data_IF_610846531800
#
_entry.id   IF_610846531800
#
_cell.length_a   1.000
_cell.length_b   1.000
_cell.length_c   1.000
_cell.angle_alpha   90.00
_cell.angle_beta   90.00
_cell.angle_gamma   90.00
#
_symmetry.space_group_name_H-M   'P 1'
#
loop_
_entity.id
_entity.type
_entity.pdbx_description
1 polymer ?
#
# COMPACT_ATOMS: atom_id res chain seq x y z
N UNK A 1 14.08 22.77 -32.46
CA UNK A 1 13.80 21.61 -31.74
C UNK A 1 14.74 20.48 -32.91
N UNK A 2 15.93 20.33 -32.31
CA UNK A 2 16.34 18.64 -33.19
C UNK A 2 16.24 18.13 -32.41
N UNK A 3 15.15 16.86 -33.08
CA UNK A 3 15.07 15.68 -32.91
C UNK A 3 15.80 14.61 -32.52
N UNK A 4 16.29 14.30 -31.26
CA UNK A 4 17.51 13.35 -30.39
C UNK A 4 16.91 12.38 -31.43
N UNK A 5 18.04 11.77 -32.38
CA UNK A 5 18.07 10.20 -32.63
C UNK A 5 17.20 9.08 -32.42
N UNK A 6 16.65 8.11 -32.78
CA UNK A 6 15.82 7.40 -31.67
C UNK A 6 16.16 6.57 -30.88
N UNK A 7 15.89 6.30 -29.49
CA UNK A 7 16.45 5.48 -29.35
C UNK A 7 16.30 3.83 -29.58
N UNK A 8 17.80 3.57 -29.82
CA UNK A 8 18.51 2.26 -30.86
C UNK A 8 18.76 1.17 -29.67
N UNK A 9 18.79 1.29 -28.42
CA UNK A 9 19.33 0.54 -27.15
C UNK A 9 17.75 -0.12 -26.61
N UNK A 10 17.76 -1.04 -25.74
CA UNK A 10 16.93 -1.44 -24.96
C UNK A 10 16.90 -1.08 -23.38
N UNK A 11 16.24 -0.55 -22.95
CA UNK A 11 15.17 0.09 -21.54
C UNK A 11 15.70 -1.25 -20.70
N UNK A 12 16.64 -1.51 -19.63
CA UNK A 12 16.39 -2.28 -18.95
C UNK A 12 15.10 -2.51 -17.62
N UNK A 13 14.38 -3.69 -17.32
CA UNK A 13 13.33 -3.44 -16.71
C UNK A 13 13.59 -2.85 -15.52
N UNK A 14 12.82 -2.02 -14.89
CA UNK A 14 12.37 -2.07 -13.61
C UNK A 14 11.62 -2.59 -12.62
N UNK A 15 11.50 -2.07 -11.44
CA UNK A 15 10.43 -3.05 -10.46
C UNK A 15 9.61 -2.17 -9.96
N UNK A 16 7.58 -2.20 -10.49
CA UNK A 16 6.92 -1.19 -10.52
C UNK A 16 6.88 -0.73 -8.87
N UNK A 17 6.97 0.73 -8.99
CA UNK A 17 6.69 1.51 -7.53
C UNK A 17 5.32 1.64 -7.52
N UNK A 18 5.68 2.05 -6.05
CA UNK A 18 4.05 1.76 -5.24
C UNK A 18 2.98 2.92 -5.66
N UNK A 19 3.86 4.17 -6.28
CA UNK A 19 3.00 4.86 -7.45
C UNK A 19 1.88 4.57 -8.00
N UNK A 20 2.49 4.04 -8.78
CA UNK A 20 1.98 3.10 -10.26
C UNK A 20 0.35 2.09 -9.74
N UNK A 21 0.70 1.43 -8.57
CA UNK A 21 -0.12 0.45 -7.95
C UNK A 21 -1.13 0.82 -7.22
N UNK A 22 -1.61 1.99 -7.27
CA UNK A 22 -2.34 2.76 -6.19
C UNK A 22 -3.80 2.49 -6.72
N UNK A 23 -4.20 2.33 -8.19
CA UNK A 23 -5.09 1.98 -8.72
C UNK A 23 -4.55 1.13 -9.73
N UNK A 24 -5.77 -0.01 -10.07
CA UNK A 24 -5.71 -0.80 -11.42
C UNK A 24 -6.05 0.31 -12.53
N UNK A 25 -5.34 0.23 -13.59
CA UNK A 25 -5.78 0.71 -14.78
C UNK A 25 -5.36 -0.19 -16.03
N UNK A 26 -6.49 -0.69 -16.94
CA UNK A 26 -6.03 -1.22 -17.95
C UNK A 26 -4.99 -0.59 -18.91
N UNK A 27 -3.93 -1.38 -19.66
CA UNK A 27 -2.97 -0.89 -20.51
C UNK A 27 -2.27 -0.18 -19.83
N UNK A 28 -1.24 0.27 -18.73
CA UNK A 28 -0.32 0.74 -18.10
C UNK A 28 0.86 0.39 -18.66
N UNK A 29 1.68 1.65 -19.04
CA UNK A 29 2.43 2.19 -19.64
C UNK A 29 4.04 1.32 -18.48
N UNK A 30 4.96 0.65 -18.93
CA UNK A 30 6.00 0.30 -17.99
C UNK A 30 7.03 1.92 -17.67
N UNK A 31 7.13 2.16 -16.57
CA UNK A 31 7.02 3.82 -15.90
C UNK A 31 9.06 4.45 -16.56
N UNK A 32 9.23 2.93 -16.17
CA UNK A 32 10.47 3.39 -16.96
C UNK A 32 10.87 3.57 -17.79
N UNK A 33 10.40 2.61 -18.79
CA UNK A 33 10.16 3.06 -20.15
C UNK A 33 10.06 4.88 -20.63
N UNK A 34 8.54 5.17 -20.33
CA UNK A 34 8.76 6.34 -20.35
C UNK A 34 9.38 7.60 -19.74
N UNK A 35 9.73 7.36 -18.57
CA UNK A 35 10.80 8.22 -18.05
C UNK A 35 11.72 8.62 -18.80
N UNK A 36 12.33 7.17 -19.53
CA UNK A 36 13.61 7.16 -20.54
C UNK A 36 13.33 7.93 -21.98
N UNK A 37 11.84 8.21 -22.63
CA UNK A 37 11.47 8.54 -23.51
C UNK A 37 11.59 10.43 -23.33
N UNK A 38 10.54 10.65 -21.90
CA UNK A 38 10.58 11.67 -21.81
C UNK A 38 12.08 12.19 -21.64
N UNK A 39 13.09 11.80 -21.04
CA UNK A 39 14.75 12.42 -20.80
C UNK A 39 15.03 12.71 -22.26
N UNK A 40 14.60 11.35 -23.03
CA UNK A 40 15.56 11.43 -24.15
C UNK A 40 14.77 12.72 -25.06
N UNK A 41 13.35 12.62 -25.52
CA UNK A 41 12.81 13.78 -26.29
C UNK A 41 12.41 14.92 -26.19
N UNK A 42 12.53 15.14 -24.87
CA UNK A 42 11.90 16.48 -24.14
C UNK A 42 13.37 17.53 -23.23
N UNK A 43 13.58 18.22 -23.13
CA UNK A 43 14.07 19.34 -22.06
C UNK A 43 13.53 19.60 -21.03
N UNK A 44 14.07 19.41 -20.03
CA UNK A 44 13.67 20.38 -18.74
C UNK A 44 12.85 21.56 -18.68
N UNK A 45 11.93 21.76 -18.28
CA UNK A 45 11.30 22.94 -18.62
C UNK A 45 10.24 23.30 -19.74
N UNK A 46 10.30 21.92 -20.33
CA UNK A 46 9.53 21.83 -21.22
C UNK A 46 8.05 20.81 -20.89
N UNK A 47 7.07 21.51 -22.28
CA UNK A 47 6.07 21.02 -22.18
C UNK A 47 5.50 19.27 -22.78
N UNK A 48 5.16 18.69 -22.24
CA UNK A 48 4.94 17.62 -22.68
C UNK A 48 3.07 17.24 -22.67
N UNK A 49 2.67 16.76 -23.69
CA UNK A 49 0.85 16.71 -24.01
C UNK A 49 0.79 14.76 -24.39
N UNK A 50 -0.33 14.50 -23.44
CA UNK A 50 -1.06 13.10 -23.43
C UNK A 50 -2.59 13.75 -23.44
N UNK A 51 -2.64 12.93 -24.98
CA UNK A 51 -3.87 13.59 -25.11
C UNK A 51 -4.99 12.10 -24.70
N UNK A 52 -4.47 10.64 -24.56
CA UNK A 52 -4.97 9.84 -23.77
C UNK A 52 -4.13 8.99 -22.53
N UNK A 53 -4.27 10.23 -21.25
CA UNK A 53 -3.28 10.01 -20.77
C UNK A 53 -3.74 8.11 -19.54
N UNK A 54 -4.80 7.98 -19.18
CA UNK A 54 -4.99 6.35 -19.34
C UNK A 54 -4.96 6.90 -17.62
N UNK A 55 -3.68 6.07 -17.06
CA UNK A 55 -3.68 5.91 -15.84
C UNK A 55 -2.35 7.12 -15.16
N UNK A 56 -2.01 7.96 -16.09
CA UNK A 56 -1.05 9.21 -16.03
C UNK A 56 -0.04 8.73 -16.01
N UNK A 57 0.73 7.63 -16.31
CA UNK A 57 2.10 7.15 -16.41
C UNK A 57 3.47 8.13 -16.83
N UNK A 58 2.82 8.45 -18.13
CA UNK A 58 3.64 10.00 -18.78
C UNK A 58 3.46 11.32 -18.02
N UNK A 59 2.14 11.39 -17.42
CA UNK A 59 1.52 12.88 -16.78
C UNK A 59 3.00 12.97 -15.25
N UNK A 60 2.66 11.67 -14.34
CA UNK A 60 3.30 11.55 -13.73
C UNK A 60 5.33 11.54 -13.88
N UNK A 61 5.59 10.67 -14.64
CA UNK A 61 7.22 10.88 -15.47
C UNK A 61 7.67 11.92 -15.55
N UNK A 62 6.76 12.86 -16.76
CA UNK A 62 6.78 14.22 -17.17
C UNK A 62 6.89 15.32 -16.04
N UNK A 63 6.39 15.22 -14.59
CA UNK A 63 6.86 16.32 -13.86
C UNK A 63 7.80 15.49 -12.80
N UNK A 64 7.79 14.19 -12.46
CA UNK A 64 8.97 13.73 -11.70
C UNK A 64 10.50 14.00 -12.80
N UNK A 65 10.50 14.25 -13.87
CA UNK A 65 11.76 14.77 -14.68
C UNK A 65 11.65 16.31 -14.99
N UNK A 66 10.38 16.94 -14.24
CA UNK A 66 10.58 18.84 -14.17
C UNK A 66 10.40 19.44 -15.39
N UNK A 67 9.04 18.14 -16.39
CA UNK A 67 8.72 18.77 -17.21
C UNK A 67 7.24 19.44 -17.18
N UNK A 68 6.38 20.62 -17.95
CA UNK A 68 5.34 20.86 -17.64
C UNK A 68 4.26 19.79 -18.23
N UNK A 69 2.94 19.33 -17.92
CA UNK A 69 1.98 18.58 -18.40
C UNK A 69 1.03 18.65 -18.79
N UNK A 70 -0.24 18.75 -20.23
CA UNK A 70 -0.80 18.25 -20.09
C UNK A 70 -1.81 17.32 -20.51
N UNK A 71 -2.19 16.69 -19.65
CA UNK A 71 -2.89 15.45 -20.09
C UNK A 71 -4.94 15.67 -19.84
N UNK A 72 -5.26 14.62 -21.36
CA UNK A 72 -6.30 14.60 -21.47
C UNK A 72 -6.74 13.05 -21.67
N UNK A 73 -8.21 12.67 -21.88
CA UNK A 73 -8.90 11.47 -21.72
C UNK A 73 -9.94 11.56 -21.67
N UNK A 74 -10.82 10.98 -22.41
CA UNK A 74 -12.55 10.72 -22.80
C UNK A 74 -12.61 10.27 -21.27
N UNK A 75 -11.97 9.36 -20.61
CA UNK A 75 -12.92 8.63 -19.96
C UNK A 75 -12.97 9.43 -18.49
N UNK A 76 -13.55 10.03 -17.82
CA UNK A 76 -13.91 10.72 -16.46
C UNK A 76 -12.80 10.16 -15.39
N UNK A 77 -13.11 8.08 -15.52
CA UNK A 77 -12.09 7.61 -14.41
C UNK A 77 -10.84 7.91 -14.64
N UNK A 78 -9.92 7.97 -15.54
CA UNK A 78 -8.73 8.04 -16.50
C UNK A 78 -7.79 9.52 -15.90
N UNK A 79 -9.08 10.17 -15.99
CA UNK A 79 -8.75 11.59 -15.49
C UNK A 79 -8.25 12.09 -14.40
N UNK A 80 -9.49 11.13 -13.63
CA UNK A 80 -9.61 10.93 -11.72
C UNK A 80 -8.00 10.40 -11.36
N UNK A 81 -7.77 9.17 -11.60
CA UNK A 81 -7.02 8.46 -11.46
C UNK A 81 -5.52 9.20 -11.70
N UNK A 82 -5.50 9.77 -13.01
CA UNK A 82 -4.32 10.83 -13.44
C UNK A 82 -3.79 12.21 -12.53
N UNK A 83 -4.87 12.07 -12.04
CA UNK A 83 -4.81 13.47 -11.26
C UNK A 83 -4.31 13.57 -9.81
N UNK A 84 -5.21 12.42 -9.25
CA UNK A 84 -4.30 11.90 -8.50
C UNK A 84 -3.27 11.05 -8.38
N UNK A 85 -2.85 10.40 -8.99
CA UNK A 85 -1.20 9.68 -9.25
C UNK A 85 -0.28 10.77 -9.47
N UNK A 86 -0.64 12.18 -10.08
CA UNK A 86 0.42 13.27 -10.54
C UNK A 86 0.37 13.85 -9.70
N UNK A 87 -0.55 14.38 -8.92
CA UNK A 87 -0.66 15.57 -7.99
C UNK A 87 -0.35 15.12 -6.68
N UNK A 88 -0.85 14.12 -5.83
CA UNK A 88 -1.11 13.68 -5.03
C UNK A 88 -1.29 14.60 -3.76
N UNK A 89 -2.16 15.56 -3.91
CA UNK A 89 -1.71 17.12 -3.08
C UNK A 89 -2.63 16.43 -1.64
N UNK A 90 -1.59 15.27 -0.60
CA UNK A 90 -2.00 15.00 0.48
C UNK A 90 -0.76 15.75 1.62
N UNK A 91 -1.70 16.53 2.31
CA UNK A 91 -0.49 17.25 3.64
C UNK A 91 -0.60 15.89 4.44
N UNK A 92 0.80 15.12 3.99
CA UNK A 92 1.42 13.91 4.67
C UNK A 92 1.32 14.30 6.62
N UNK A 93 1.63 15.72 7.32
CA UNK A 93 1.58 16.30 8.26
C UNK A 93 0.09 16.34 8.64
N UNK A 94 -0.80 16.71 8.06
CA UNK A 94 -2.38 16.52 8.32
C UNK A 94 -2.80 15.51 8.30
N UNK A 95 -2.33 14.58 7.11
CA UNK A 95 -2.95 13.33 7.51
C UNK A 95 -2.22 12.56 8.67
N UNK A 96 -1.08 12.53 8.54
CA UNK A 96 -0.47 11.64 10.09
C UNK A 96 -1.14 12.39 11.53
N UNK A 97 -1.72 13.71 11.96
CA UNK A 97 -1.71 14.37 12.63
C UNK A 97 -3.02 13.41 13.15
N UNK A 98 -4.12 13.82 12.01
CA UNK A 98 -5.57 13.19 12.23
C UNK A 98 -5.74 11.22 12.82
N UNK A 99 -4.73 10.68 11.88
CA UNK A 99 -3.87 9.36 11.83
C UNK A 99 -3.58 9.23 13.67
N UNK A 100 -3.00 9.40 13.70
CA UNK A 100 -2.81 9.67 15.86
C UNK A 100 -3.76 10.09 15.97
N UNK A 101 -4.90 11.60 15.75
CA UNK A 101 -5.86 11.38 17.03
C UNK A 101 -7.30 10.38 16.75
N UNK A 102 -6.84 9.75 15.57
CA UNK A 102 -8.05 8.30 15.56
C UNK A 102 -7.31 7.42 16.80
N UNK A 103 -6.22 7.17 16.29
CA UNK A 103 -5.14 5.63 16.94
C UNK A 103 -5.44 6.29 18.43
N UNK A 104 -5.34 7.29 19.13
CA UNK A 104 -5.18 7.99 20.67
C UNK A 104 -6.90 7.61 20.68
N UNK A 105 -7.72 7.71 20.21
CA UNK A 105 -9.39 7.65 20.22
C UNK A 105 -9.83 6.51 20.68
N UNK A 106 -8.85 5.55 19.52
CA UNK A 106 -10.06 4.02 19.70
C UNK A 106 -9.02 3.07 19.66
N UNK A 107 -7.84 3.45 19.43
CA UNK A 107 -6.47 2.79 19.03
C UNK A 107 -7.07 1.21 20.40
N UNK A 108 -6.88 1.95 21.79
CA UNK A 108 -6.31 0.73 22.96
C UNK A 108 -8.00 -0.07 22.45
N UNK A 109 -8.88 0.38 22.14
CA UNK A 109 -10.35 -0.55 22.09
C UNK A 109 -9.89 -1.90 20.88
N UNK A 110 -9.50 -1.18 19.76
CA UNK A 110 -9.53 -1.89 19.11
C UNK A 110 -8.31 -2.80 19.11
N UNK A 111 -7.32 -3.25 20.09
CA UNK A 111 -6.13 -3.66 20.31
C UNK A 111 -6.60 -4.71 21.24
N UNK A 112 -7.66 -4.24 21.91
CA UNK A 112 -8.04 -4.95 23.25
C UNK A 112 -8.48 -6.36 22.72
N UNK A 113 -9.47 -6.02 21.39
CA UNK A 113 -10.91 -7.26 20.56
C UNK A 113 -9.36 -8.25 20.18
N UNK A 114 -7.87 -8.13 20.11
CA UNK A 114 -6.84 -8.57 19.60
C UNK A 114 -6.36 -9.30 20.77
N UNK A 115 -5.99 -9.01 22.15
CA UNK A 115 -5.68 -9.28 23.14
C UNK A 115 -5.77 -11.05 23.57
N UNK A 116 -4.76 -11.59 23.95
CA UNK A 116 -4.89 -13.68 24.05
C UNK A 116 -4.68 -13.32 25.53
N UNK A 117 -5.14 -14.70 26.25
CA UNK A 117 -5.25 -14.87 27.43
C UNK A 117 -4.19 -14.60 27.79
N UNK A 118 -2.87 -15.83 27.08
CA UNK A 118 -1.43 -15.49 27.76
C UNK A 118 -0.50 -14.03 27.55
N UNK A 119 0.31 -14.37 28.80
CA UNK A 119 0.76 -13.11 28.64
C UNK A 119 2.86 -13.22 28.13
N UNK A 120 3.53 -12.16 27.71
CA UNK A 120 4.70 -12.29 26.44
C UNK A 120 5.37 -13.41 27.98
N UNK A 121 5.60 -14.39 27.56
CA UNK A 121 6.79 -15.40 28.21
C UNK A 121 7.99 -14.65 28.55
N UNK A 122 8.34 -13.24 27.55
CA UNK A 122 9.63 -12.50 28.02
C UNK A 122 9.53 -11.73 28.73
N UNK A 123 8.25 -10.72 29.09
CA UNK A 123 8.26 -9.30 30.07
C UNK A 123 7.22 -9.40 30.60
N UNK A 124 6.10 -10.44 30.77
CA UNK A 124 4.72 -10.38 31.32
C UNK A 124 3.81 -9.60 30.76
N UNK A 125 4.48 -8.83 29.52
CA UNK A 125 3.13 -7.55 29.07
C UNK A 125 2.26 -8.33 28.09
N UNK A 126 1.17 -8.06 27.72
CA UNK A 126 -0.22 -8.63 27.04
C UNK A 126 0.14 -8.95 25.16
N UNK A 127 -0.20 -9.75 25.57
CA UNK A 127 0.06 -10.41 23.67
C UNK A 127 -0.98 -10.35 23.17
N UNK A 128 -0.86 -9.45 21.73
CA UNK A 128 -2.08 -9.41 20.71
C UNK A 128 -1.75 -10.33 19.47
N UNK A 129 -2.99 -11.04 19.16
CA UNK A 129 -2.92 -11.61 18.02
C UNK A 129 -2.77 -10.77 17.14
N UNK A 130 -1.64 -11.34 15.90
CA UNK A 130 -1.61 -10.71 14.72
C UNK A 130 -2.01 -10.96 13.19
N UNK A 131 -2.67 -12.29 13.34
CA UNK A 131 -3.34 -13.13 12.49
C UNK A 131 -3.75 -14.73 13.12
N UNK A 132 -4.58 -14.77 12.38
CA UNK A 132 -4.69 -16.68 13.22
C UNK A 132 -4.69 -17.46 11.77
N UNK A 133 -3.67 -18.45 11.57
CA UNK A 133 -3.81 -19.32 10.75
C UNK A 133 -4.43 -20.45 10.86
N UNK A 134 -5.51 -21.02 9.89
CA UNK A 134 -6.82 -22.23 10.03
C UNK A 134 -6.75 -22.34 8.66
N UNK A 135 -7.14 -23.88 8.61
CA UNK A 135 -7.77 -24.59 7.56
C UNK A 135 -6.57 -26.04 7.54
N UNK A 136 -6.76 -26.79 6.25
CA UNK A 136 -6.36 -27.72 6.09
C UNK A 136 -4.69 -28.29 6.21
N UNK A 137 -4.00 -27.06 5.58
CA UNK A 137 -3.02 -27.00 5.37
C UNK A 137 -2.49 -27.12 6.93
N UNK A 138 -2.90 -26.94 8.20
CA UNK A 138 -2.40 -27.14 9.53
C UNK A 138 -3.66 -28.06 10.06
N UNK A 139 -3.79 -29.58 9.42
CA UNK A 139 -4.57 -30.79 9.65
C UNK A 139 -5.89 -30.45 10.51
N UNK A 140 -6.42 -29.06 10.16
CA UNK A 140 -7.78 -28.70 11.34
C UNK A 140 -7.45 -27.84 12.68
N UNK A 141 -5.79 -27.87 12.90
CA UNK A 141 -5.38 -26.49 14.05
C UNK A 141 -5.68 -25.50 13.73
N UNK A 142 -5.85 -24.84 14.77
CA UNK A 142 -5.69 -23.11 14.65
C UNK A 142 -4.43 -22.54 15.43
N UNK A 143 -3.70 -21.93 15.07
CA UNK A 143 -2.49 -21.25 15.26
C UNK A 143 -2.43 -19.69 15.18
N UNK A 144 -2.17 -18.84 16.49
CA UNK A 144 -2.20 -18.02 16.08
C UNK A 144 -0.53 -17.21 16.72
N UNK A 145 -0.24 -16.35 15.54
CA UNK A 145 0.98 -15.48 15.33
C UNK A 145 0.48 -14.30 16.46
N UNK A 146 1.67 -14.12 17.92
CA UNK A 146 0.96 -13.58 18.05
C UNK A 146 2.16 -12.05 18.45
N UNK A 147 2.09 -10.95 19.03
CA UNK A 147 3.34 -10.06 19.08
C UNK A 147 2.83 -9.32 20.28
N UNK A 148 3.80 -9.32 21.31
CA UNK A 148 4.07 -8.59 22.72
C UNK A 148 3.65 -6.85 22.19
N UNK A 149 2.63 -5.89 22.98
CA UNK A 149 2.86 -4.60 23.37
C UNK A 149 4.30 -3.84 22.78
N UNK A 150 4.78 -4.48 23.84
CA UNK A 150 6.59 -3.71 24.28
C UNK A 150 7.31 -4.30 22.98
N UNK A 151 6.95 -4.86 21.50
CA UNK A 151 7.77 -5.01 20.46
C UNK A 151 9.09 -5.64 20.84
N UNK A 152 9.30 -7.22 20.88
CA UNK A 152 10.22 -7.78 21.13
C UNK A 152 11.35 -7.97 20.17
N UNK A 153 10.88 -7.16 18.90
CA UNK A 153 11.25 -7.54 17.83
C UNK A 153 11.10 -8.87 16.59
N UNK A 154 12.01 -9.32 16.68
CA UNK A 154 12.35 -10.84 15.82
C UNK A 154 11.83 -12.07 17.21
N UNK A 155 12.43 -11.56 18.50
CA UNK A 155 12.10 -12.23 19.67
C UNK A 155 10.76 -12.64 20.57
N UNK A 156 10.22 -11.17 19.74
CA UNK A 156 8.27 -11.51 20.02
C UNK A 156 7.59 -11.69 19.20
N UNK A 157 7.77 -12.61 18.48
CA UNK A 157 6.98 -13.14 17.81
C UNK A 157 6.51 -15.06 17.87
N UNK A 158 5.45 -15.05 18.75
CA UNK A 158 4.77 -15.98 19.20
C UNK A 158 4.17 -17.13 18.24
N UNK A 159 4.31 -18.02 17.94
CA UNK A 159 3.53 -19.13 16.85
C UNK A 159 2.86 -20.05 18.31
N UNK A 160 1.72 -20.23 18.23
CA UNK A 160 1.45 -21.63 18.91
C UNK A 160 -0.75 -21.76 18.33
N UNK A 161 -0.79 -22.79 19.10
CA UNK A 161 -2.12 -22.88 19.14
C UNK A 161 -2.94 -22.32 19.92
N UNK A 162 -4.14 -21.89 19.17
CA UNK A 162 -4.86 -21.49 19.87
C UNK A 162 -5.54 -21.62 21.57
N UNK A 163 -5.50 -21.35 22.29
CA UNK A 163 -6.40 -21.89 23.51
C UNK A 163 -7.98 -22.78 23.28
N UNK A 164 -8.53 -23.48 24.07
CA UNK A 164 -10.03 -23.90 23.65
C UNK A 164 -10.96 -22.76 23.86
N UNK A 165 -10.76 -21.75 25.01
CA UNK A 165 -11.43 -20.30 25.12
C UNK A 165 -10.73 -19.26 24.02
N UNK A 166 -9.74 -19.11 23.77
CA UNK A 166 -9.53 -18.36 22.36
C UNK A 166 -10.71 -18.53 21.26
N UNK A 167 -10.43 -20.33 20.78
CA UNK A 167 -10.89 -20.77 20.21
C UNK A 167 -12.63 -20.49 20.24
N UNK A 168 -13.15 -20.88 21.33
CA UNK A 168 -15.04 -20.81 21.79
C UNK A 168 -15.02 -19.25 21.58
N UNK A 169 -14.24 -18.35 21.83
CA UNK A 169 -14.35 -16.49 21.79
C UNK A 169 -14.42 -16.32 20.25
N UNK A 170 -13.82 -16.78 19.52
CA UNK A 170 -13.69 -16.44 17.62
C UNK A 170 -14.94 -16.87 17.24
N UNK A 171 -15.54 -18.47 18.03
CA UNK A 171 -16.97 -19.25 17.05
C UNK A 171 -17.81 -18.45 17.65
N UNK A 172 -17.84 -18.09 19.01
CA UNK A 172 -18.98 -16.88 19.05
C UNK A 172 -19.17 -15.85 18.84
N UNK A 173 -17.75 -14.96 18.47
CA UNK A 173 -18.04 -14.05 17.21
C UNK A 173 -17.92 -14.32 16.37
N UNK A 174 -18.01 -15.20 15.56
CA UNK A 174 -18.15 -15.46 14.15
C UNK A 174 -19.63 -16.05 14.26
N UNK A 175 -20.18 -16.36 14.90
CA UNK A 175 -21.76 -16.62 15.31
C UNK A 175 -22.31 -15.40 15.24
N UNK A 176 -22.23 -14.01 15.78
CA UNK A 176 -22.98 -13.22 15.71
C UNK A 176 -23.49 -12.23 14.56
N UNK A 177 -24.88 -12.21 14.43
CA UNK A 177 -25.00 -12.02 13.37
C UNK A 177 -24.71 -10.22 12.94
N UNK A 178 -24.19 -9.72 11.99
CA UNK A 178 -23.70 -8.49 11.70
C UNK A 178 -25.07 -7.97 11.29
N UNK A 179 -25.99 -7.15 12.29
CA UNK A 179 -26.60 -6.41 12.67
C UNK A 179 -26.61 -5.12 11.76
#
# INVERSE_FOLDING_TARGET
MEVKRPIDYSIPRKKDCARYKMHKYWAGKPWYVVSEYIRHFTKEGGIVLDPFCGSGVVGCESLINNRKVILNDLNPMAVFISKNTCCSPVDLRAFLEEFEGIKDRIGEEIMTMYELEQLCPICGQRLYAKHIVRGPSQNGDWIVEARCRNSHGSKGKFRRYLTQREKQNIINIEKRDIL
#
